data_IF_254954115000
#
_entry.id   IF_254954115000
#
_cell.length_a   1.000
_cell.length_b   1.000
_cell.length_c   1.000
_cell.angle_alpha   90.00
_cell.angle_beta   90.00
_cell.angle_gamma   90.00
#
_symmetry.space_group_name_H-M   'P 1'
#
loop_
_entity.id
_entity.type
_entity.pdbx_description
1 polymer ?
#
# COMPACT_ATOMS: atom_id res chain seq x y z
N UNK A 1 62.63 -22.65 -29.04
CA UNK A 1 61.88 -22.64 -27.41
C UNK A 1 61.02 -21.97 -27.11
N UNK A 2 59.82 -22.77 -27.73
CA UNK A 2 58.54 -22.56 -26.97
C UNK A 2 57.45 -22.54 -25.81
N UNK A 3 57.19 -21.75 -25.17
CA UNK A 3 56.83 -21.77 -23.84
C UNK A 3 55.21 -21.65 -23.84
N UNK A 4 54.46 -22.57 -23.99
CA UNK A 4 52.68 -22.38 -23.86
C UNK A 4 52.64 -22.44 -22.28
N UNK A 5 52.47 -21.14 -21.92
CA UNK A 5 51.29 -21.08 -20.59
C UNK A 5 50.05 -20.97 -20.84
N UNK A 6 49.21 -22.33 -20.09
CA UNK A 6 48.42 -22.30 -20.33
C UNK A 6 47.49 -21.45 -18.54
N UNK A 7 46.68 -20.50 -19.18
CA UNK A 7 46.12 -20.16 -18.13
C UNK A 7 44.93 -20.67 -17.56
N UNK A 8 44.23 -21.85 -16.63
CA UNK A 8 43.01 -21.95 -16.50
C UNK A 8 42.03 -20.84 -16.04
N UNK A 9 41.30 -19.85 -16.52
CA UNK A 9 40.45 -18.94 -15.77
C UNK A 9 39.40 -19.85 -15.43
N UNK A 10 38.93 -20.18 -13.87
CA UNK A 10 37.98 -20.78 -13.13
C UNK A 10 36.66 -19.46 -13.19
N UNK A 11 35.91 -19.28 -14.13
CA UNK A 11 34.62 -18.42 -13.83
C UNK A 11 33.78 -19.30 -12.85
N UNK A 12 33.94 -18.35 -11.55
CA UNK A 12 33.19 -18.49 -10.58
C UNK A 12 31.71 -17.42 -11.00
N UNK A 13 30.81 -18.74 -11.57
CA UNK A 13 29.60 -18.15 -11.52
C UNK A 13 28.33 -18.22 -10.35
N UNK A 14 28.74 -16.92 -9.86
CA UNK A 14 27.51 -16.81 -8.60
C UNK A 14 26.03 -17.16 -8.52
N UNK A 15 25.76 -18.20 -7.95
CA UNK A 15 24.40 -18.11 -8.02
C UNK A 15 23.76 -17.51 -7.49
N UNK A 16 23.53 -16.42 -7.76
CA UNK A 16 22.26 -15.83 -7.25
C UNK A 16 21.12 -16.36 -7.14
N UNK A 17 20.61 -16.77 -5.57
CA UNK A 17 19.44 -17.86 -5.59
C UNK A 17 18.37 -16.09 -5.98
N UNK A 18 17.74 -16.31 -6.97
CA UNK A 18 16.47 -15.62 -7.00
C UNK A 18 15.27 -15.75 -5.84
N UNK A 19 15.73 -15.29 -5.07
CA UNK A 19 14.43 -15.66 -4.03
C UNK A 19 12.83 -14.84 -4.42
N UNK A 20 12.10 -15.67 -5.18
CA UNK A 20 10.86 -15.26 -5.15
C UNK A 20 9.96 -14.24 -4.06
N UNK A 21 9.68 -13.66 -3.53
CA UNK A 21 8.60 -12.91 -2.87
C UNK A 21 7.72 -13.97 -2.03
N UNK A 22 7.58 -14.21 -1.16
CA UNK A 22 6.51 -15.00 -0.62
C UNK A 22 4.77 -14.37 -0.65
N UNK A 23 3.86 -14.48 -1.40
CA UNK A 23 2.65 -14.33 -0.91
C UNK A 23 1.93 -14.08 0.51
N UNK A 24 1.72 -13.46 1.04
CA UNK A 24 0.76 -13.58 2.39
C UNK A 24 -0.47 -13.15 2.14
N UNK A 25 -1.42 -12.58 1.95
CA UNK A 25 -2.17 -12.41 2.39
C UNK A 25 -2.82 -11.01 0.90
N UNK A 26 -4.09 -10.77 0.83
CA UNK A 26 -4.55 -9.44 0.26
C UNK A 26 -5.38 -9.15 1.15
N UNK A 27 -6.01 -7.90 1.21
CA UNK A 27 -7.05 -7.00 1.38
C UNK A 27 -7.47 -5.74 0.86
N UNK A 28 -8.79 -5.65 1.27
CA UNK A 28 -9.77 -4.22 0.54
C UNK A 28 -9.41 -3.02 1.88
N UNK A 29 -8.89 -2.30 1.39
CA UNK A 29 -9.37 -0.73 2.32
C UNK A 29 -9.77 0.19 1.73
N UNK A 30 -10.85 1.11 2.26
CA UNK A 30 -11.15 2.47 2.05
C UNK A 30 -10.63 3.59 2.49
N UNK A 31 -9.57 4.03 1.24
CA UNK A 31 -9.07 5.05 1.56
C UNK A 31 -9.82 6.53 1.88
N UNK A 32 -10.31 7.01 3.15
CA UNK A 32 -11.01 7.79 3.64
C UNK A 32 -10.53 9.34 3.65
N UNK A 33 -10.62 10.71 4.26
CA UNK A 33 -10.22 11.40 4.58
C UNK A 33 -9.77 11.51 6.18
N UNK A 34 -10.05 10.68 7.16
CA UNK A 34 -9.46 10.43 8.25
C UNK A 34 -8.04 9.88 8.14
N UNK A 35 -8.02 9.02 6.53
CA UNK A 35 -6.44 8.31 6.57
C UNK A 35 -5.23 9.67 6.46
N UNK A 36 -6.27 10.48 5.89
CA UNK A 36 -5.45 11.61 5.48
C UNK A 36 -4.80 12.41 6.80
N UNK A 37 -5.00 12.38 7.67
CA UNK A 37 -4.47 13.04 9.08
C UNK A 37 -3.99 11.86 10.04
N UNK A 38 -2.61 12.71 10.74
CA UNK A 38 -1.81 11.98 11.30
C UNK A 38 -2.84 11.87 12.99
N UNK A 39 -2.27 11.00 13.77
CA UNK A 39 -3.00 10.86 15.01
C UNK A 39 -3.20 11.90 15.54
N UNK A 40 -1.87 13.29 15.52
CA UNK A 40 -2.29 14.60 15.82
C UNK A 40 -2.90 15.39 15.14
N UNK A 41 -3.89 15.03 14.23
CA UNK A 41 -4.08 15.96 13.20
C UNK A 41 -3.76 16.42 12.44
N UNK A 42 -2.41 16.70 11.87
CA UNK A 42 -1.23 17.42 10.68
C UNK A 42 -2.18 16.43 9.53
N UNK A 43 -1.46 17.14 8.45
CA UNK A 43 -2.43 16.89 7.24
C UNK A 43 -1.43 15.91 6.10
N UNK A 44 -1.07 14.81 6.13
CA UNK A 44 -0.15 14.19 6.01
C UNK A 44 -0.10 14.12 3.73
N UNK A 45 -0.83 14.80 3.13
CA UNK A 45 -1.29 15.17 1.84
C UNK A 45 -1.24 16.63 1.86
N UNK A 46 -0.64 17.58 2.77
CA UNK A 46 -0.51 18.57 2.64
C UNK A 46 1.12 19.27 1.77
N UNK A 47 0.73 20.21 1.03
CA UNK A 47 1.37 20.36 -0.42
C UNK A 47 1.63 20.11 -1.44
N UNK A 48 0.04 18.60 -1.73
CA UNK A 48 0.28 18.62 -3.08
C UNK A 48 0.76 17.66 -3.95
N UNK A 49 2.15 17.04 -2.69
CA UNK A 49 2.89 16.12 -3.83
C UNK A 49 1.94 14.75 -3.64
N UNK A 50 2.50 14.18 -5.07
CA UNK A 50 2.30 13.26 -4.62
C UNK A 50 3.22 11.86 -5.37
N UNK A 51 3.82 11.27 -4.07
CA UNK A 51 4.52 10.50 -4.02
C UNK A 51 4.78 8.87 -3.46
N UNK A 52 4.88 7.67 -3.88
CA UNK A 52 5.07 6.50 -2.90
C UNK A 52 5.14 6.74 -1.85
N UNK A 53 5.83 7.50 -1.18
CA UNK A 53 6.15 7.65 0.58
C UNK A 53 4.98 8.54 0.93
N UNK A 54 4.36 9.35 0.34
CA UNK A 54 3.13 10.06 0.86
C UNK A 54 1.70 8.99 0.37
N UNK A 55 1.69 7.91 -0.38
CA UNK A 55 0.93 7.47 -0.27
C UNK A 55 0.96 6.65 0.99
N UNK A 56 2.14 5.47 0.90
CA UNK A 56 2.01 4.87 1.97
C UNK A 56 2.02 5.63 3.06
N UNK A 57 2.49 6.80 3.55
CA UNK A 57 2.22 7.21 4.68
C UNK A 57 0.30 7.10 5.25
N UNK A 58 -0.31 7.33 4.49
CA UNK A 58 -2.23 7.38 4.21
C UNK A 58 -2.22 6.32 4.08
N UNK A 59 -1.67 5.12 3.53
CA UNK A 59 -2.26 3.39 3.65
C UNK A 59 -1.86 3.11 5.39
N UNK A 60 -0.83 3.16 5.91
CA UNK A 60 -0.28 3.31 6.60
C UNK A 60 -1.09 3.98 8.40
N UNK A 61 -1.70 4.93 7.48
CA UNK A 61 -2.58 5.51 8.96
C UNK A 61 -3.51 5.75 8.78
N UNK A 62 -4.05 4.26 7.46
CA UNK A 62 -5.67 3.71 7.49
C UNK A 62 -5.29 2.36 8.31
N UNK A 63 -4.22 1.77 8.09
CA UNK A 63 -4.23 0.58 9.28
C UNK A 63 -4.19 0.50 10.70
N UNK A 64 -3.43 2.00 10.91
CA UNK A 64 -3.58 2.51 12.42
C UNK A 64 -5.19 2.38 12.84
N UNK A 65 -5.98 2.92 11.86
CA UNK A 65 -6.97 3.76 12.35
C UNK A 65 -7.78 2.22 12.52
N UNK A 66 -7.62 1.12 11.54
CA UNK A 66 -8.83 0.02 11.64
C UNK A 66 -7.97 -0.83 12.66
N UNK A 67 -6.68 -0.95 12.97
CA UNK A 67 -6.52 -1.82 14.02
C UNK A 67 -6.07 -1.40 15.33
N UNK A 68 -5.66 0.24 15.53
CA UNK A 68 -5.21 0.49 16.79
C UNK A 68 -6.01 1.43 17.02
N UNK A 69 -6.90 2.39 16.70
CA UNK A 69 -7.51 3.44 16.82
C UNK A 69 -9.50 3.17 16.37
N UNK A 70 -9.43 1.84 15.93
CA UNK A 70 -10.81 1.75 15.91
C UNK A 70 -11.88 2.63 14.96
N UNK A 71 -11.26 3.29 14.00
CA UNK A 71 -12.06 4.18 13.57
C UNK A 71 -11.70 3.85 12.18
N UNK A 72 -12.67 2.67 11.64
CA UNK A 72 -12.54 1.59 10.64
C UNK A 72 -13.65 2.49 9.59
N UNK A 73 -13.22 1.99 8.14
CA UNK A 73 -14.40 2.54 7.10
C UNK A 73 -15.21 1.10 6.98
N UNK A 74 -16.28 1.22 6.15
CA UNK A 74 -17.23 0.00 5.94
C UNK A 74 -16.51 -0.77 5.36
N UNK A 75 -15.95 -1.03 3.87
CA UNK A 75 -15.55 -1.26 3.56
C UNK A 75 -13.73 -2.44 4.24
N UNK A 76 -13.25 -1.55 4.71
CA UNK A 76 -12.22 -2.22 5.39
C UNK A 76 -11.88 -3.67 5.90
N UNK A 77 -11.38 -4.59 5.13
CA UNK A 77 -11.04 -6.03 5.62
C UNK A 77 -10.09 -5.87 6.78
N UNK A 78 -9.83 -6.76 7.48
CA UNK A 78 -8.36 -6.89 8.49
C UNK A 78 -7.41 -7.23 7.35
N UNK A 79 -6.06 -7.95 8.01
CA UNK A 79 -4.76 -8.63 6.77
C UNK A 79 -3.97 -9.12 8.23
N UNK A 80 -2.87 -9.85 7.34
CA UNK A 80 -2.25 -10.81 8.06
C UNK A 80 -0.90 -9.93 8.45
N UNK A 81 -0.85 -8.61 8.33
CA UNK A 81 1.04 -8.17 8.93
C UNK A 81 0.58 -7.13 9.58
N UNK A 82 -0.06 -6.00 9.15
CA UNK A 82 0.09 -4.57 10.08
C UNK A 82 -1.00 -4.34 11.04
N UNK A 83 -1.08 -5.35 12.13
CA UNK A 83 -1.88 -5.26 13.38
C UNK A 83 -0.71 -5.05 14.11
N UNK A 84 0.51 -5.08 14.07
CA UNK A 84 1.62 -5.04 13.97
C UNK A 84 2.44 -3.30 13.86
N UNK A 85 2.63 -2.45 15.16
CA UNK A 85 2.60 -1.09 14.57
C UNK A 85 4.08 -1.34 13.79
N UNK A 86 5.44 -1.95 14.43
CA UNK A 86 6.44 -2.18 13.28
C UNK A 86 6.13 -2.75 12.54
N UNK A 87 5.12 -3.59 12.03
CA UNK A 87 5.31 -3.94 10.50
C UNK A 87 4.48 -2.91 9.53
N UNK A 88 3.60 -1.88 10.03
CA UNK A 88 3.02 -0.53 9.94
C UNK A 88 4.31 0.30 8.94
N UNK A 89 5.10 0.59 9.80
CA UNK A 89 6.29 1.60 9.83
C UNK A 89 7.05 0.93 8.57
N UNK A 90 6.61 0.15 8.18
CA UNK A 90 7.38 -0.33 7.18
C UNK A 90 6.87 -0.57 5.74
N UNK A 91 5.46 0.36 5.73
CA UNK A 91 5.06 0.44 4.68
C UNK A 91 5.88 0.93 3.42
N UNK A 92 6.35 2.11 3.59
CA UNK A 92 7.07 3.33 2.65
C UNK A 92 7.90 2.31 1.77
N UNK A 93 9.23 1.57 2.54
CA UNK A 93 9.61 0.65 1.59
C UNK A 93 9.17 -0.30 1.13
N UNK A 94 8.08 -1.23 1.85
CA UNK A 94 7.47 -1.97 1.33
C UNK A 94 7.39 -1.62 -0.69
N UNK A 95 6.26 -0.52 -0.29
CA UNK A 95 5.60 0.03 -1.72
C UNK A 95 6.62 0.51 -2.03
N UNK A 96 7.85 1.00 -2.15
CA UNK A 96 8.86 1.37 -2.97
C UNK A 96 9.69 0.21 -3.52
N UNK A 97 9.28 -1.10 -2.77
CA UNK A 97 9.89 -2.32 -3.27
C UNK A 97 8.91 -2.95 -4.54
N UNK A 98 7.55 -3.00 -4.18
CA UNK A 98 6.79 -3.31 -5.03
C UNK A 98 5.97 -2.37 -6.03
N UNK A 99 4.87 -2.31 -6.72
CA UNK A 99 4.36 -1.49 -7.34
C UNK A 99 3.07 -0.71 -7.20
N UNK A 100 2.58 0.45 -7.62
CA UNK A 100 1.69 1.03 -7.46
C UNK A 100 1.54 2.18 -8.93
N UNK A 101 0.52 2.18 -9.37
CA UNK A 101 0.38 3.41 -10.88
C UNK A 101 0.70 4.65 -10.30
N UNK A 102 0.73 5.26 -11.32
CA UNK A 102 0.87 6.89 -11.20
C UNK A 102 -0.76 7.58 -10.90
N UNK A 103 -1.27 6.35 -11.43
CA UNK A 103 -2.80 7.08 -10.93
C UNK A 103 -3.28 6.59 -9.52
N UNK A 104 -3.02 5.20 -9.23
CA UNK A 104 -3.26 4.64 -7.89
C UNK A 104 -2.26 5.55 -6.75
N UNK A 105 -1.45 5.96 -7.06
CA UNK A 105 -0.79 7.19 -5.83
C UNK A 105 -1.53 8.02 -5.72
N UNK A 106 -2.25 8.83 -7.11
CA UNK A 106 -2.63 10.09 -7.39
C UNK A 106 -4.18 9.97 -6.33
N UNK A 107 -5.00 8.92 -7.00
CA UNK A 107 -6.23 8.61 -6.00
C UNK A 107 -6.06 8.56 -4.60
N UNK A 108 -5.21 7.54 -4.09
CA UNK A 108 -4.41 7.47 -2.35
C UNK A 108 -4.38 8.85 -1.97
N UNK A 109 -3.80 9.80 -2.52
CA UNK A 109 -3.58 11.35 -2.27
C UNK A 109 -4.57 12.16 -2.34
N UNK A 110 -5.17 12.12 -3.41
CA UNK A 110 -5.87 13.55 -3.52
C UNK A 110 -7.49 12.78 -3.58
N UNK A 111 -7.98 11.24 -3.83
CA UNK A 111 -9.29 10.79 -3.64
C UNK A 111 -9.44 10.38 -2.15
N UNK A 112 -10.82 9.18 -2.80
CA UNK A 112 -11.46 8.48 -1.58
C UNK A 112 -11.57 6.62 -1.89
N UNK A 113 -10.54 6.36 -2.89
CA UNK A 113 -10.54 5.17 -3.49
C UNK A 113 -10.72 4.05 -1.87
N UNK A 114 -11.14 2.99 -3.26
CA UNK A 114 -11.20 1.61 -2.52
C UNK A 114 -10.12 0.82 -3.25
N UNK A 115 -9.11 0.31 -2.16
CA UNK A 115 -7.93 -0.12 -2.91
C UNK A 115 -7.67 -1.55 -2.17
N UNK A 116 -7.62 -2.17 -3.15
CA UNK A 116 -6.69 -4.28 -2.44
C UNK A 116 -5.36 -3.75 -2.91
N UNK A 117 -4.82 -4.71 -1.74
CA UNK A 117 -3.34 -4.17 -1.55
C UNK A 117 -2.86 -6.00 -1.42
N UNK A 118 -2.22 -6.11 -1.88
CA UNK A 118 -1.43 -7.49 -2.49
C UNK A 118 0.07 -7.59 -1.18
N UNK A 119 0.14 -8.54 -0.52
CA UNK A 119 1.02 -8.25 0.34
C UNK A 119 2.18 -9.45 0.23
N UNK A 120 3.08 -8.99 0.14
CA UNK A 120 4.32 -10.33 -0.19
C UNK A 120 5.34 -9.78 1.49
N UNK A 121 6.07 -10.96 1.61
CA UNK A 121 6.57 -10.72 2.50
C UNK A 121 7.62 -9.70 2.75
N UNK A 122 8.52 -8.85 1.43
CA UNK A 122 9.53 -8.37 0.58
C UNK A 122 8.76 -6.93 0.30
N UNK A 123 7.76 -6.72 -0.23
CA UNK A 123 7.10 -5.51 -0.52
C UNK A 123 5.39 -5.86 -0.90
N UNK A 124 4.77 -4.84 -1.18
CA UNK A 124 3.46 -4.56 -1.29
C UNK A 124 2.86 -3.98 -2.59
N UNK A 125 1.79 -4.76 -3.11
CA UNK A 125 1.19 -4.20 -4.57
C UNK A 125 0.26 -3.81 -4.54
N UNK A 126 0.22 -2.58 -4.78
CA UNK A 126 -1.39 -1.55 -4.37
C UNK A 126 -2.24 -1.08 -5.53
N UNK A 127 -3.51 -1.66 -6.14
CA UNK A 127 -4.02 -1.39 -6.96
C UNK A 127 -5.64 -0.71 -6.68
N UNK A 128 -6.10 0.02 -7.69
CA UNK A 128 -7.74 0.76 -7.56
C UNK A 128 -8.40 -0.31 -7.72
N UNK A 129 -9.61 -0.39 -6.93
CA UNK A 129 -10.80 -1.10 -7.37
C UNK A 129 -11.93 -0.35 -7.70
N UNK A 130 -11.79 0.59 -6.65
CA UNK A 130 -13.35 1.38 -7.11
C UNK A 130 -12.61 3.02 -6.84
N UNK A 131 -12.88 4.23 -8.13
CA UNK A 131 -11.87 5.11 -7.58
C UNK A 131 -12.21 6.25 -6.42
N UNK A 132 -13.40 6.07 -6.02
CA UNK A 132 -14.29 7.16 -5.39
C UNK A 132 -15.75 6.30 -5.19
N UNK A 133 -15.88 6.53 -3.27
CA UNK A 133 -16.85 6.29 -3.01
C UNK A 133 -18.11 7.00 -3.54
N UNK A 134 -19.51 6.67 -4.58
CA UNK A 134 -19.93 6.66 -4.60
C UNK A 134 -20.71 7.64 -3.49
N UNK A 135 -20.58 9.16 -4.02
CA UNK A 135 -21.45 10.27 -3.33
C UNK A 135 -23.29 10.11 -3.16
N UNK A 136 -23.30 9.52 -2.10
CA UNK A 136 -24.91 9.40 -1.28
C UNK A 136 -25.64 9.55 -2.37
N UNK A 137 -26.09 7.97 -2.80
CA UNK A 137 -28.31 7.99 -3.14
C UNK A 137 -28.41 8.56 -1.73
N UNK A 138 -28.46 9.82 -1.55
CA UNK A 138 -29.56 10.35 -0.75
C UNK A 138 -31.22 9.59 -0.99
N UNK A 139 -31.48 8.81 -0.41
CA UNK A 139 -33.20 7.89 -0.37
C UNK A 139 -33.64 9.01 -0.40
N UNK A 140 -34.04 10.35 -1.49
CA UNK A 140 -35.32 10.78 -0.77
C UNK A 140 -36.42 10.25 -1.12
N UNK A 141 -36.29 9.32 -0.96
CA UNK A 141 -38.12 8.34 -0.81
C UNK A 141 -38.23 7.52 0.03
N UNK A 142 -38.27 8.12 1.40
CA UNK A 142 -38.88 7.28 2.52
C UNK A 142 -39.60 8.35 3.43
N UNK A 143 -40.42 9.67 2.91
CA UNK A 143 -40.83 10.33 3.38
C UNK A 143 -41.99 10.95 2.63
N UNK A 144 -42.80 10.05 2.66
CA UNK A 144 -44.47 9.94 1.64
C UNK A 144 -45.35 8.84 1.52
N UNK A 145 -45.61 8.36 2.99
CA UNK A 145 -46.39 7.12 3.49
C UNK A 145 -46.23 7.41 5.22
N UNK A 146 -47.36 8.59 5.59
CA UNK A 146 -48.96 8.15 6.29
C UNK A 146 -48.99 10.14 6.44
#
# INVERSE_FOLDING_TARGET
MRRYLLIAALSFAGMNSAYSAEFLCSYTARISAQDKMSSKGDSLVSGGKITPAIAAAVIRQDRANYHEFKKRDAEDETDCVFDDKQKRALLEKRLSQGTASSNSLKEIVLGTPLIKVDVYDEYVDVSIIEDQEPEGEHDTNKSNIN
#
